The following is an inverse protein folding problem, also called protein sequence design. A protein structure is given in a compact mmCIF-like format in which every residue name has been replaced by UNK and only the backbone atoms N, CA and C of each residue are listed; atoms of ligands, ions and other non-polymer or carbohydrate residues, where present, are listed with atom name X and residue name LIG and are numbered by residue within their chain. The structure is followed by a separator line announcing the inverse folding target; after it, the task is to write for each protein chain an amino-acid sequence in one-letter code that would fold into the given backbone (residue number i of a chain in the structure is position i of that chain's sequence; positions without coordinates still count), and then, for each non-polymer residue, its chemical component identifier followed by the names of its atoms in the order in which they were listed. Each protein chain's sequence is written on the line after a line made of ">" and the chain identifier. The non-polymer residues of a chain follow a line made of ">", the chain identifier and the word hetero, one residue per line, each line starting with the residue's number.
data_IF_250639900471
#
_entry.id   IF_250639900471
#
_cell.length_a   1.000
_cell.length_b   1.000
_cell.length_c   1.000
_cell.angle_alpha   90.00
_cell.angle_beta   90.00
_cell.angle_gamma   90.00
#
_symmetry.space_group_name_H-M   'P 1'
#
loop_
_entity.id
_entity.type
_entity.pdbx_description
1 polymer ?
#
# COMPACT_ATOMS: atom_id res chain seq x y z
N UNK A 1 6.76 -2.82 8.41
CA UNK A 1 5.48 -3.13 9.18
C UNK A 1 6.31 -3.57 10.65
N UNK A 2 7.46 -3.99 11.08
CA UNK A 2 7.82 -4.21 11.59
C UNK A 2 8.09 -3.20 12.65
N UNK A 3 8.54 -2.10 12.10
CA UNK A 3 8.85 -0.91 13.08
C UNK A 3 7.74 -0.42 14.28
N UNK A 4 7.46 -0.70 15.28
CA UNK A 4 6.67 -0.41 16.07
C UNK A 4 6.29 1.04 16.75
N UNK A 5 7.48 1.91 16.23
CA UNK A 5 7.47 3.05 16.80
C UNK A 5 7.09 3.82 15.66
N UNK A 6 7.15 3.43 14.47
CA UNK A 6 6.63 4.31 13.15
C UNK A 6 4.82 4.10 13.44
N UNK A 7 4.78 2.85 13.44
CA UNK A 7 3.47 2.06 13.34
C UNK A 7 2.45 1.98 14.39
N UNK A 8 2.75 2.23 15.68
CA UNK A 8 2.39 2.33 16.93
C UNK A 8 1.38 0.82 17.32
N UNK A 9 1.87 -0.52 16.80
CA UNK A 9 0.93 -1.46 16.66
C UNK A 9 1.06 -2.18 17.93
N UNK A 10 0.43 -2.87 18.54
CA UNK A 10 0.63 -3.79 20.00
C UNK A 10 0.39 -3.12 20.91
N UNK A 11 0.58 -3.44 21.52
CA UNK A 11 0.46 -3.25 23.52
C UNK A 11 1.73 -2.62 24.07
N UNK A 12 1.75 -1.78 25.11
CA UNK A 12 2.53 -1.39 26.34
C UNK A 12 2.28 -1.66 27.01
N UNK A 13 3.32 -1.91 28.40
CA UNK A 13 3.59 -1.84 29.83
C UNK A 13 3.41 -0.52 30.48
N UNK A 14 2.32 0.21 31.19
CA UNK A 14 2.76 1.21 31.59
C UNK A 14 3.09 1.01 33.13
N UNK A 15 3.56 2.11 33.23
CA UNK A 15 4.62 2.11 34.61
C UNK A 15 3.84 1.32 36.19
N UNK A 16 2.38 1.64 35.85
CA UNK A 16 1.53 1.00 37.20
C UNK A 16 1.39 -0.72 36.71
N UNK A 17 1.97 -0.78 35.67
CA UNK A 17 1.66 -2.52 35.59
C UNK A 17 0.53 -2.97 34.77
N UNK A 18 -0.61 -1.90 33.99
CA UNK A 18 -1.45 -2.16 32.99
C UNK A 18 -0.80 -2.24 31.81
N UNK A 19 -1.70 -3.03 30.99
CA UNK A 19 -1.24 -2.68 28.98
C UNK A 19 -2.22 -1.87 28.78
N UNK A 20 -1.33 -0.98 27.59
CA UNK A 20 -2.68 -0.30 27.24
C UNK A 20 -1.82 -0.06 25.71
N UNK A 21 -3.12 -0.05 24.77
CA UNK A 21 -2.29 -0.28 22.92
C UNK A 21 -1.48 0.94 22.84
N UNK A 22 -0.78 0.92 22.06
CA UNK A 22 0.73 1.19 21.97
C UNK A 22 0.15 3.14 21.58
N UNK A 23 -0.83 2.79 19.95
CA UNK A 23 -1.48 3.70 19.93
C UNK A 23 -2.16 4.60 20.40
N UNK A 24 -2.12 4.50 21.89
CA UNK A 24 -2.64 5.24 23.26
C UNK A 24 -4.08 4.89 23.77
N UNK A 25 -4.74 5.54 24.96
CA UNK A 25 -5.34 5.45 25.71
C UNK A 25 -6.92 5.72 24.83
N UNK A 26 -8.02 5.16 25.47
CA UNK A 26 -9.38 5.60 24.66
C UNK A 26 -9.36 7.11 24.00
N UNK A 27 -9.07 8.07 25.10
CA UNK A 27 -9.39 9.30 24.35
C UNK A 27 -8.22 9.69 23.36
N UNK A 28 -7.52 9.54 23.45
CA UNK A 28 -6.92 9.54 22.13
C UNK A 28 -7.17 8.55 20.66
N UNK A 29 -7.32 7.08 21.41
CA UNK A 29 -8.03 6.47 20.15
C UNK A 29 -9.12 7.44 19.45
N UNK A 30 -10.18 7.54 20.36
CA UNK A 30 -11.49 8.22 20.15
C UNK A 30 -11.19 9.80 19.51
N UNK A 31 -10.02 10.69 19.62
CA UNK A 31 -9.94 11.80 18.73
C UNK A 31 -9.30 11.66 17.45
N UNK A 32 -8.48 10.49 17.09
CA UNK A 32 -7.68 9.92 15.70
C UNK A 32 -9.13 9.17 15.19
N UNK A 33 -10.39 8.64 15.27
CA UNK A 33 -11.19 8.38 15.10
C UNK A 33 -11.52 8.61 13.08
N UNK A 34 -11.15 10.10 13.03
CA UNK A 34 -11.93 10.90 11.65
C UNK A 34 -10.75 10.91 10.86
N UNK A 35 -9.43 10.61 11.38
CA UNK A 35 -8.17 10.53 10.58
C UNK A 35 -6.86 9.84 11.41
N UNK A 36 -6.82 8.91 11.12
CA UNK A 36 -5.53 7.72 11.78
C UNK A 36 -4.39 8.57 11.22
N UNK A 37 -3.29 8.79 12.65
CA UNK A 37 -2.20 9.75 11.67
C UNK A 37 -1.68 7.45 11.69
N UNK A 38 -1.70 7.04 12.79
CA UNK A 38 -0.63 5.47 12.84
C UNK A 38 -0.88 4.67 11.58
N UNK A 39 -2.41 5.54 10.48
CA UNK A 39 -2.41 4.04 9.12
C UNK A 39 -1.53 4.17 8.54
N UNK A 40 -1.08 2.76 7.55
CA UNK A 40 -0.15 2.83 6.71
C UNK A 40 -0.88 3.45 5.24
N UNK A 41 -0.31 4.48 4.32
CA UNK A 41 -0.52 4.91 3.15
C UNK A 41 -0.58 3.51 2.17
N UNK A 42 -1.45 3.41 1.52
CA UNK A 42 -1.38 2.78 -0.19
C UNK A 42 0.25 2.30 -0.36
N UNK A 43 0.97 3.69 -0.59
CA UNK A 43 2.30 3.53 -1.17
C UNK A 43 3.00 2.69 -0.20
N UNK A 44 3.20 2.62 1.26
CA UNK A 44 3.64 1.69 2.39
C UNK A 44 3.72 0.19 1.90
N UNK A 45 2.38 0.13 1.23
CA UNK A 45 2.16 -1.79 0.34
C UNK A 45 2.54 -1.56 -1.21
N UNK A 46 1.80 -1.44 -2.06
CA UNK A 46 2.31 -1.13 -3.37
C UNK A 46 1.25 -0.31 -4.20
N UNK A 47 0.92 0.39 -5.47
CA UNK A 47 -0.56 0.69 -5.87
C UNK A 47 -0.63 -0.88 -6.38
N UNK A 48 -1.52 -1.37 -6.72
CA UNK A 48 -2.35 -2.64 -7.03
C UNK A 48 -2.16 -2.39 -8.74
N UNK A 49 -1.59 -2.72 -9.68
CA UNK A 49 -1.40 -3.09 -10.98
C UNK A 49 -2.19 -4.03 -12.03
N UNK A 50 -2.49 -4.20 -13.08
CA UNK A 50 -3.05 -5.25 -14.06
C UNK A 50 -2.54 -4.52 -15.43
N UNK A 51 -2.28 -5.69 -16.26
CA UNK A 51 -1.89 -5.09 -17.96
C UNK A 51 -3.46 -5.11 -19.04
N UNK A 52 -2.94 -4.05 -19.95
CA UNK A 52 -3.70 -4.33 -21.06
C UNK A 52 -3.54 -5.35 -22.07
N UNK A 53 -3.62 -6.88 -21.28
CA UNK A 53 -3.71 -7.39 -22.50
C UNK A 53 -4.74 -7.68 -23.61
N UNK A 54 -5.98 -7.33 -23.63
CA UNK A 54 -6.72 -6.54 -24.26
C UNK A 54 -6.23 -5.75 -25.91
N UNK A 55 -5.17 -5.04 -25.33
CA UNK A 55 -4.79 -4.16 -26.70
C UNK A 55 -3.94 -5.19 -27.34
N UNK A 56 -3.70 -6.54 -27.13
CA UNK A 56 -2.62 -7.28 -28.04
C UNK A 56 -3.69 -8.09 -28.87
N UNK A 57 -4.93 -7.64 -28.74
CA UNK A 57 -5.99 -9.15 -29.64
C UNK A 57 -6.39 -8.17 -30.32
N UNK A 58 -6.92 -6.36 -30.17
CA UNK A 58 -7.28 -5.85 -31.07
C UNK A 58 -6.36 -4.86 -31.82
N UNK A 59 -5.34 -4.73 -31.61
CA UNK A 59 -4.44 -4.09 -32.34
C UNK A 59 -4.41 -4.17 -33.65
N UNK A 60 -4.69 -3.44 -34.10
CA UNK A 60 -4.36 -3.18 -35.89
C UNK A 60 -3.23 -2.98 -36.09
N UNK A 61 -2.81 -3.24 -37.65
CA UNK A 61 -1.59 -3.38 -38.46
C UNK A 61 -1.31 -1.27 -37.69
N UNK A 62 0.11 -1.81 -37.64
CA UNK A 62 0.89 -0.69 -36.37
C UNK A 62 2.60 -0.84 -37.26
N UNK A 63 2.91 0.24 -37.30
CA UNK A 63 5.07 0.24 -37.50
C UNK A 63 5.71 -0.62 -36.22
N UNK A 64 4.74 -0.87 -35.10
CA UNK A 64 5.62 -0.90 -33.73
C UNK A 64 4.46 -2.18 -33.31
N UNK A 65 5.44 -2.92 -32.35
CA UNK A 65 4.69 -4.07 -32.11
C UNK A 65 3.72 -3.57 -30.81
N UNK A 66 2.65 -4.63 -30.79
CA UNK A 66 1.78 -4.00 -29.34
C UNK A 66 2.43 -4.58 -27.84
N UNK A 67 2.10 -3.89 -27.28
CA UNK A 67 2.41 -4.15 -25.87
C UNK A 67 1.46 -4.11 -24.89
N UNK A 68 1.59 -4.75 -24.11
CA UNK A 68 0.41 -4.84 -22.92
C UNK A 68 1.12 -3.78 -21.98
N UNK A 69 0.70 -2.49 -21.68
CA UNK A 69 0.97 -1.68 -20.46
C UNK A 69 0.19 -1.81 -19.39
N UNK A 70 1.14 -1.44 -18.33
CA UNK A 70 0.45 -1.43 -17.04
C UNK A 70 -0.64 -0.31 -16.79
N UNK A 71 -1.69 -0.82 -16.02
CA UNK A 71 -2.76 0.42 -15.85
C UNK A 71 -2.70 -0.02 -14.13
N UNK A 72 -3.66 1.00 -13.41
CA UNK A 72 -3.14 1.29 -12.22
C UNK A 72 -4.83 0.50 -11.98
N UNK A 73 -4.97 -0.32 -10.62
CA UNK A 73 -6.21 -0.71 -10.83
C UNK A 73 -6.96 -0.40 -9.20
N UNK A 74 -6.53 0.95 -8.95
CA UNK A 74 -6.84 2.04 -8.01
C UNK A 74 -7.85 3.24 -8.75
N UNK A 75 -7.02 3.85 -10.14
CA UNK A 75 -7.06 4.78 -10.76
C UNK A 75 -7.63 4.45 -12.18
N UNK A 76 -7.29 3.64 -12.36
CA UNK A 76 -7.56 2.64 -13.84
C UNK A 76 -6.88 3.91 -15.15
N UNK A 77 -6.01 4.30 -14.62
CA UNK A 77 -4.88 5.28 -15.36
C UNK A 77 -3.79 4.40 -15.92
N UNK A 78 -3.65 5.04 -16.58
CA UNK A 78 -1.96 3.81 -17.08
C UNK A 78 -0.62 4.38 -16.50
N UNK A 79 -0.66 3.50 -16.07
CA UNK A 79 0.95 3.14 -15.08
C UNK A 79 2.33 3.69 -16.41
N UNK A 80 3.56 4.89 -16.16
CA UNK A 80 4.59 4.80 -16.46
C UNK A 80 5.69 3.68 -16.73
N UNK A 81 5.76 3.25 -15.13
CA UNK A 81 6.61 2.33 -14.62
C UNK A 81 5.77 1.43 -13.31
N UNK A 82 6.12 0.41 -13.31
CA UNK A 82 5.69 -0.07 -11.70
C UNK A 82 7.16 0.11 -10.85
N UNK A 83 6.85 0.47 -9.53
CA UNK A 83 7.70 0.76 -8.85
C UNK A 83 7.76 0.16 -7.59
N UNK A 84 6.88 -0.38 -7.67
CA UNK A 84 6.82 -1.42 -6.03
C UNK A 84 6.33 -2.87 -6.04
N UNK A 85 6.21 -3.52 -5.50
CA UNK A 85 5.38 -5.07 -5.36
C UNK A 85 5.72 -5.63 -4.19
N UNK A 86 4.13 -6.61 -4.15
CA UNK A 86 4.17 -7.06 -2.27
C UNK A 86 5.64 -7.67 -2.06
N UNK A 87 6.39 -8.48 -2.91
CA UNK A 87 7.58 -9.08 -2.71
C UNK A 87 8.54 -8.38 -3.31
N UNK A 88 8.95 -7.49 -3.67
CA UNK A 88 9.81 -6.49 -4.25
C UNK A 88 11.36 -7.32 -3.59
N UNK A 89 11.75 -7.37 -2.20
CA UNK A 89 12.83 -7.87 -2.07
C UNK A 89 13.44 -9.42 -1.73
N UNK A 90 12.45 -10.22 -2.43
CA UNK A 90 12.75 -11.64 -2.79
C UNK A 90 13.74 -12.02 -2.59
N UNK A 91 14.91 -11.47 -4.08
CA UNK A 91 15.92 -12.35 -3.91
C UNK A 91 17.26 -11.83 -3.92
N UNK A 92 17.41 -11.15 -1.91
CA UNK A 92 18.65 -11.01 -1.47
C UNK A 92 18.96 -11.96 -0.84
#
# INVERSE_FOLDING_TARGET
>A
WENQEKWNGGWVRSKNGKLEPKQGGKRRILANIFANPDLPDIDDYYEPFDFDYQHLHRAGESKHQPVARPRSLISGQRMEKIEWGPNWEEIL
#
